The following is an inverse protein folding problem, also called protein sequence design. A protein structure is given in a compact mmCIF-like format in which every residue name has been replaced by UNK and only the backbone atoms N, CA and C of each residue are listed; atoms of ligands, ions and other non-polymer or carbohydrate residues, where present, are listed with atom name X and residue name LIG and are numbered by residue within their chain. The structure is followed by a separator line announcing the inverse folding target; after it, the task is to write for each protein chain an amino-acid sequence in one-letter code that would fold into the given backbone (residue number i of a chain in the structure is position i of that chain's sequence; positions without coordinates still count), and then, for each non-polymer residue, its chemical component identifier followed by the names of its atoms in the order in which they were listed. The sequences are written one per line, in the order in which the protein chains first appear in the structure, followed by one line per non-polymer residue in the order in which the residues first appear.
data_IF_271262064716
#
_entry.id   IF_271262064716
#
_cell.length_a   1.000
_cell.length_b   1.000
_cell.length_c   1.000
_cell.angle_alpha   90.00
_cell.angle_beta   90.00
_cell.angle_gamma   90.00
#
_symmetry.space_group_name_H-M   'P 1'
#
loop_
_entity.id
_entity.type
_entity.pdbx_description
1 polymer ?
#
# COMPACT_ATOMS: atom_id res chain seq x y z
N UNK A 1 -4.48 -12.74 12.23
CA UNK A 1 -3.28 -11.95 12.88
C UNK A 1 -2.47 -11.55 12.06
N UNK A 2 -2.10 -12.35 11.12
CA UNK A 2 -0.53 -12.37 10.41
C UNK A 2 -0.90 -11.46 9.17
N UNK A 3 -2.05 -10.55 8.83
CA UNK A 3 -2.52 -9.84 7.81
C UNK A 3 -1.69 -8.25 8.16
N UNK A 4 -2.08 -8.52 9.59
CA UNK A 4 -1.40 -6.62 10.08
C UNK A 4 -0.22 -6.87 10.80
N UNK A 5 0.39 -7.59 11.31
CA UNK A 5 1.99 -7.55 11.56
C UNK A 5 3.34 -7.95 10.53
N UNK A 6 2.58 -7.89 9.29
CA UNK A 6 3.81 -7.79 8.34
C UNK A 6 4.12 -6.29 8.08
N UNK A 7 5.18 -5.69 7.64
CA UNK A 7 6.10 -4.50 7.39
C UNK A 7 5.84 -4.75 6.06
N UNK A 8 6.37 -5.82 5.53
CA UNK A 8 6.50 -6.27 4.13
C UNK A 8 5.45 -4.92 3.12
N UNK A 9 4.51 -4.99 3.56
CA UNK A 9 3.57 -4.18 2.93
C UNK A 9 3.90 -2.66 2.43
N UNK A 10 4.50 -2.36 3.68
CA UNK A 10 5.03 -1.12 3.63
C UNK A 10 6.22 -0.62 3.54
N UNK A 11 7.32 -1.65 3.69
CA UNK A 11 8.50 -1.57 3.58
C UNK A 11 8.76 -1.65 1.96
N UNK A 12 7.95 -2.50 1.16
CA UNK A 12 8.16 -2.91 -0.44
C UNK A 12 7.95 -1.57 -0.89
N UNK A 13 6.56 -0.52 -0.48
CA UNK A 13 6.36 0.62 -0.85
C UNK A 13 7.08 1.51 -0.69
N UNK A 14 7.94 1.78 0.31
CA UNK A 14 8.83 2.71 0.45
C UNK A 14 10.27 2.24 -0.18
N UNK A 15 10.44 1.24 -0.44
CA UNK A 15 11.72 1.22 -1.15
C UNK A 15 11.09 1.18 -2.82
N UNK A 16 9.72 0.90 -3.51
CA UNK A 16 9.71 0.99 -4.81
C UNK A 16 9.61 2.77 -5.07
N UNK A 17 9.28 3.22 -3.49
CA UNK A 17 9.02 5.27 -4.02
C UNK A 17 10.79 5.29 -3.58
N UNK A 18 11.43 4.62 -2.57
CA UNK A 18 13.26 5.29 -2.71
C UNK A 18 14.04 4.89 -4.34
N UNK A 19 13.46 3.99 -4.50
CA UNK A 19 13.87 3.44 -6.52
C UNK A 19 13.53 4.90 -7.11
N UNK A 20 12.29 4.96 -7.09
CA UNK A 20 11.77 6.05 -8.22
C UNK A 20 13.04 8.00 -8.21
N UNK A 21 12.54 8.57 -7.16
CA UNK A 21 13.56 9.11 -6.19
C UNK A 21 14.76 9.20 -6.17
N UNK A 22 15.72 8.09 -6.41
CA UNK A 22 16.99 8.17 -6.08
C UNK A 22 17.69 8.58 -7.20
N UNK A 23 16.85 8.51 -8.62
CA UNK A 23 18.03 9.49 -9.63
C UNK A 23 17.56 10.76 -9.71
N UNK A 24 16.87 11.27 -8.90
CA UNK A 24 15.98 12.97 -8.83
C UNK A 24 16.96 13.47 -8.08
N UNK A 25 17.91 14.91 -7.57
CA UNK A 25 18.45 15.03 -6.81
C UNK A 25 18.16 15.92 -6.64
N UNK A 26 17.01 16.87 -7.53
CA UNK A 26 16.76 18.28 -7.27
C UNK A 26 15.01 18.19 -8.27
N UNK A 27 14.11 19.12 -7.50
CA UNK A 27 13.00 18.87 -7.84
C UNK A 27 12.92 20.40 -8.16
N UNK A 28 12.26 20.81 -9.54
CA UNK A 28 11.85 22.22 -9.82
C UNK A 28 10.65 22.95 -8.91
N UNK A 29 9.78 22.23 -8.49
CA UNK A 29 8.51 22.68 -7.31
C UNK A 29 8.25 21.71 -6.85
N UNK A 30 7.32 21.86 -6.10
CA UNK A 30 6.33 20.86 -5.09
C UNK A 30 5.19 20.04 -5.97
N UNK A 31 4.86 20.57 -6.96
CA UNK A 31 4.06 20.30 -7.43
C UNK A 31 4.75 18.76 -8.31
N UNK A 32 5.48 19.46 -9.22
CA UNK A 32 6.50 17.83 -9.75
C UNK A 32 6.38 16.88 -8.67
N UNK A 33 7.22 17.12 -7.60
CA UNK A 33 7.27 16.22 -6.54
C UNK A 33 5.55 15.12 -5.95
N UNK A 34 4.95 15.51 -6.38
CA UNK A 34 3.47 14.85 -5.91
C UNK A 34 2.96 14.47 -7.45
N UNK A 35 3.72 14.87 -8.55
CA UNK A 35 2.76 14.50 -9.95
C UNK A 35 3.87 13.21 -9.89
N UNK A 36 5.51 13.19 -10.02
CA UNK A 36 5.77 12.39 -9.75
C UNK A 36 5.13 10.88 -8.36
N UNK A 37 5.45 11.25 -7.65
CA UNK A 37 4.98 10.17 -6.58
C UNK A 37 3.40 9.63 -6.50
N UNK A 38 2.64 10.29 -7.70
CA UNK A 38 1.49 9.85 -8.02
C UNK A 38 1.51 8.62 -9.32
N UNK A 39 2.43 9.07 -10.20
CA UNK A 39 2.76 7.99 -11.01
C UNK A 39 3.76 7.29 -10.92
N UNK A 40 4.48 7.02 -10.01
CA UNK A 40 5.20 5.70 -9.09
C UNK A 40 4.26 5.08 -8.65
N UNK A 41 3.07 5.43 -7.47
CA UNK A 41 2.20 5.00 -6.82
C UNK A 41 1.00 3.75 -7.80
N UNK A 42 0.83 4.77 -8.87
CA UNK A 42 -0.39 4.19 -9.91
C UNK A 42 0.52 3.40 -10.89
N UNK A 43 1.84 3.52 -10.80
CA UNK A 43 2.55 2.04 -11.61
C UNK A 43 3.01 0.65 -10.48
N UNK A 44 2.84 1.20 -9.09
CA UNK A 44 3.32 0.37 -8.42
C UNK A 44 1.93 -0.54 -8.51
N UNK A 45 0.49 -0.07 -8.50
CA UNK A 45 -0.66 -0.87 -7.83
C UNK A 45 -0.73 -1.13 -8.76
N UNK A 46 -0.81 -0.98 -10.42
CA UNK A 46 -0.69 -1.76 -11.43
C UNK A 46 -0.11 -3.69 -11.09
N UNK A 47 0.54 -3.62 -10.24
CA UNK A 47 1.70 -4.58 -9.55
C UNK A 47 0.55 -5.60 -8.46
N UNK A 48 0.21 -4.82 -7.48
CA UNK A 48 -0.62 -5.44 -6.59
C UNK A 48 -2.35 -6.11 -7.38
N UNK A 49 -2.30 -7.03 -8.30
CA UNK A 49 -2.65 -8.53 -8.38
C UNK A 49 -3.41 -9.43 -7.49
N UNK A 50 -2.45 -9.63 -6.88
CA UNK A 50 -2.37 -10.96 -5.82
C UNK A 50 -3.42 -10.29 -4.38
N UNK A 51 -4.83 -11.68 -4.16
CA UNK A 51 -5.05 -11.09 -2.88
C UNK A 51 -4.08 -11.23 -1.52
N UNK A 52 -4.73 -11.03 -0.64
CA UNK A 52 -4.27 -10.69 0.60
C UNK A 52 -4.38 -11.90 1.26
N UNK A 53 -2.96 -12.85 1.70
CA UNK A 53 -3.59 -14.15 2.14
C UNK A 53 -3.89 -14.56 3.14
N UNK A 54 -4.62 -15.55 3.42
CA UNK A 54 -6.09 -15.70 4.28
C UNK A 54 -6.66 -14.47 4.62
N UNK A 55 -7.35 -13.73 3.51
CA UNK A 55 -7.93 -12.39 3.82
C UNK A 55 -9.63 -12.84 4.50
N UNK A 56 -10.15 -14.15 4.04
CA UNK A 56 -11.30 -14.47 4.69
C UNK A 56 -11.33 -14.91 6.18
N UNK A 57 -10.37 -15.33 6.48
CA UNK A 57 -10.29 -15.85 7.70
C UNK A 57 -10.02 -14.61 8.58
N UNK A 58 -9.25 -13.71 7.86
CA UNK A 58 -8.96 -12.13 9.10
C UNK A 58 -10.46 -11.27 8.95
N UNK A 59 -10.85 -11.38 8.16
CA UNK A 59 -12.36 -10.65 7.57
C UNK A 59 -13.52 -11.56 9.13
N UNK A 60 -13.37 -12.82 8.76
CA UNK A 60 -14.54 -13.29 9.91
C UNK A 60 -14.04 -12.52 10.90
N UNK A 61 -12.92 -12.74 11.31
CA UNK A 61 -12.66 -12.42 13.07
C UNK A 61 -12.91 -10.87 13.07
N UNK A 62 -12.59 -9.67 11.84
CA UNK A 62 -12.96 -8.33 11.89
C UNK A 62 -14.50 -8.37 12.01
N UNK A 63 -15.48 -9.14 11.57
CA UNK A 63 -16.83 -9.30 11.18
C UNK A 63 -16.86 -9.54 12.86
N UNK A 64 -16.47 -10.51 13.61
CA UNK A 64 -16.75 -10.98 15.08
C UNK A 64 -16.70 -9.68 16.15
N UNK A 65 -15.47 -9.32 16.10
CA UNK A 65 -14.80 -8.00 16.64
C UNK A 65 -15.81 -6.74 16.95
N UNK A 66 -16.40 -6.21 16.01
CA UNK A 66 -17.36 -5.09 14.98
C UNK A 66 -18.70 -5.73 14.13
N UNK A 67 -19.22 -6.34 15.32
CA UNK A 67 -20.87 -6.79 14.35
C UNK A 67 -21.18 -5.45 13.59
N UNK A 68 -21.11 -4.26 14.25
CA UNK A 68 -21.91 -3.35 13.77
C UNK A 68 -21.42 -2.00 12.71
N UNK A 69 -19.99 -2.90 12.15
CA UNK A 69 -19.61 -2.12 10.95
C UNK A 69 -19.78 -3.12 9.44
N UNK A 70 -20.24 -4.20 9.88
CA UNK A 70 -19.85 -5.21 9.11
C UNK A 70 -21.66 -5.70 8.62
N UNK A 71 -22.14 -5.19 6.82
CA UNK A 71 -23.49 -5.58 6.82
C UNK A 71 -23.50 -7.46 6.71
N UNK A 72 -23.57 -7.83 7.77
CA UNK A 72 -24.11 -9.62 6.84
C UNK A 72 -24.97 -9.25 6.47
#
# INVERSE_FOLDING_TARGET
RRAIYTTNAIESLNRSLRKVIKTKAVFPDEESVFKLMYLAMNNIAKRWTRPIKNWRAALSHFAILFPERFKI
#
